data_IF_550151387353
#
_entry.id   IF_550151387353
#
_cell.length_a   1.000
_cell.length_b   1.000
_cell.length_c   1.000
_cell.angle_alpha   90.00
_cell.angle_beta   90.00
_cell.angle_gamma   90.00
#
_symmetry.space_group_name_H-M   'P 1'
#
loop_
_entity.id
_entity.type
_entity.pdbx_description
1 polymer ?
#
# COMPACT_ATOMS: atom_id res chain seq x y z
N UNK A 1 14.55 -31.79 16.50
CA UNK A 1 14.61 -30.62 15.79
C UNK A 1 14.63 -29.63 16.86
N UNK A 2 15.77 -28.97 17.20
CA UNK A 2 15.72 -28.01 18.67
C UNK A 2 14.00 -27.49 18.03
N UNK A 3 13.75 -27.18 19.45
CA UNK A 3 12.18 -26.27 19.79
C UNK A 3 12.25 -25.14 19.33
N UNK A 4 13.66 -24.32 19.45
CA UNK A 4 13.74 -22.67 18.80
C UNK A 4 14.25 -22.91 17.56
N UNK A 5 14.48 -23.21 16.49
CA UNK A 5 14.36 -23.52 14.96
C UNK A 5 12.76 -23.85 14.42
N UNK A 6 11.97 -25.17 15.77
CA UNK A 6 10.79 -24.96 15.23
C UNK A 6 9.71 -23.63 14.80
N UNK A 7 10.15 -22.98 16.10
CA UNK A 7 9.46 -21.58 16.34
C UNK A 7 9.98 -20.61 15.28
N UNK A 8 11.14 -20.87 14.92
CA UNK A 8 12.03 -20.01 14.37
C UNK A 8 10.73 -19.78 12.70
N UNK A 9 11.19 -21.14 12.14
CA UNK A 9 10.08 -21.66 10.83
C UNK A 9 8.57 -21.25 11.22
N UNK A 10 8.01 -21.44 11.70
CA UNK A 10 6.44 -21.13 12.34
C UNK A 10 6.27 -19.38 12.23
N UNK A 11 7.17 -18.56 13.10
CA UNK A 11 7.15 -17.26 12.92
C UNK A 11 7.49 -16.44 11.19
N UNK A 12 8.12 -17.19 10.57
CA UNK A 12 8.73 -16.85 9.55
C UNK A 12 7.56 -17.16 8.67
N UNK A 13 7.00 -18.35 8.78
CA UNK A 13 5.78 -18.99 7.60
C UNK A 13 4.52 -18.31 8.07
N UNK A 14 4.63 -17.64 9.15
CA UNK A 14 3.06 -16.37 9.20
C UNK A 14 3.27 -15.67 8.74
N UNK A 15 4.40 -14.92 9.03
CA UNK A 15 4.92 -13.64 8.18
C UNK A 15 4.83 -13.54 6.47
N UNK A 16 5.36 -14.77 5.79
CA UNK A 16 5.03 -14.94 4.59
C UNK A 16 4.00 -14.96 4.20
N UNK A 17 2.65 -15.56 5.47
CA UNK A 17 1.67 -15.99 4.83
C UNK A 17 0.95 -14.62 4.40
N UNK A 18 1.06 -13.83 5.54
CA UNK A 18 0.72 -12.62 5.47
C UNK A 18 1.08 -11.60 4.20
N UNK A 19 2.26 -11.57 4.38
CA UNK A 19 2.63 -10.87 3.18
C UNK A 19 2.37 -11.16 1.53
N UNK A 20 2.30 -12.53 1.40
CA UNK A 20 1.41 -12.99 -0.05
C UNK A 20 0.02 -12.87 0.10
N UNK A 21 -0.41 -12.88 0.84
CA UNK A 21 -2.11 -12.71 1.01
C UNK A 21 -2.60 -10.98 1.11
N UNK A 22 -1.36 -10.22 1.76
CA UNK A 22 -2.09 -8.62 1.53
C UNK A 22 -1.39 -7.93 0.73
N UNK A 23 -0.30 -8.69 -0.33
CA UNK A 23 0.25 -7.62 -1.01
C UNK A 23 1.30 -8.56 -2.25
N UNK A 24 1.63 -9.43 -2.10
CA UNK A 24 2.25 -9.96 -2.78
C UNK A 24 1.63 -11.02 -3.86
N UNK A 25 0.44 -11.88 -3.82
CA UNK A 25 -0.49 -12.24 -4.43
C UNK A 25 -1.47 -11.51 -5.34
N UNK A 26 -2.29 -10.56 -4.75
CA UNK A 26 -2.89 -9.71 -5.59
C UNK A 26 -1.95 -8.35 -6.30
N UNK A 27 -1.11 -8.10 -5.88
CA UNK A 27 -0.31 -7.68 -7.22
C UNK A 27 0.39 -8.57 -8.29
N UNK A 28 0.72 -9.26 -8.06
CA UNK A 28 1.08 -10.44 -9.25
C UNK A 28 -0.46 -10.36 -10.26
N UNK A 29 -1.08 -11.09 -9.39
CA UNK A 29 -2.62 -11.30 -10.09
C UNK A 29 -2.88 -9.77 -11.03
N UNK A 30 -3.14 -8.88 -10.13
CA UNK A 30 -3.58 -7.95 -10.76
C UNK A 30 -2.83 -6.66 -11.43
N UNK A 31 -1.11 -7.32 -11.97
CA UNK A 31 -0.14 -6.28 -12.17
C UNK A 31 -0.73 -6.25 -14.20
N UNK A 32 -0.26 -4.65 -13.98
CA UNK A 32 -0.67 -4.25 -15.80
C UNK A 32 -2.03 -4.06 -15.90
N UNK A 33 -3.09 -4.39 -15.27
CA UNK A 33 -4.65 -4.33 -15.41
C UNK A 33 -5.14 -2.99 -15.29
N UNK A 34 -4.64 -2.10 -14.80
CA UNK A 34 -4.95 -0.62 -14.99
C UNK A 34 -4.28 0.14 -15.92
N UNK A 35 -3.27 -0.40 -16.44
CA UNK A 35 -2.61 0.07 -17.90
C UNK A 35 -3.18 -0.25 -19.04
N UNK A 36 -3.58 -1.58 -18.63
CA UNK A 36 -4.23 -2.05 -20.06
C UNK A 36 -5.98 -1.37 -19.55
N UNK A 37 -6.41 -1.19 -18.66
CA UNK A 37 -7.86 -0.36 -18.93
C UNK A 37 -7.39 1.45 -19.36
N UNK A 38 -6.38 1.89 -18.94
CA UNK A 38 -5.95 3.22 -19.42
C UNK A 38 -5.86 3.37 -21.03
N UNK A 39 -5.36 2.09 -21.59
CA UNK A 39 -5.27 1.83 -22.67
C UNK A 39 -6.46 1.70 -24.09
N UNK A 40 -7.80 1.07 -23.39
CA UNK A 40 -8.54 0.82 -23.60
C UNK A 40 -8.47 -0.92 -23.92
N UNK A 41 -7.55 -1.44 -23.61
CA UNK A 41 -7.62 -2.80 -24.11
C UNK A 41 -8.26 -3.97 -22.91
N UNK A 42 -9.16 -3.39 -22.76
CA UNK A 42 -9.99 -4.21 -21.33
C UNK A 42 -10.12 -5.71 -22.28
N UNK A 43 -10.38 -5.70 -23.52
CA UNK A 43 -10.62 -7.45 -23.45
C UNK A 43 -9.73 -8.42 -23.41
N UNK A 44 -7.93 -7.85 -22.98
CA UNK A 44 -7.10 -8.64 -22.37
C UNK A 44 -7.10 -8.85 -20.84
N UNK A 45 -8.28 -8.38 -20.67
CA UNK A 45 -7.98 -8.48 -19.33
C UNK A 45 -8.69 -9.90 -18.51
N UNK A 46 -8.27 -10.75 -17.92
CA UNK A 46 -8.55 -12.33 -17.68
C UNK A 46 -9.97 -12.40 -16.74
N UNK A 47 -10.41 -13.49 -17.11
CA UNK A 47 -11.32 -13.60 -15.64
C UNK A 47 -10.96 -13.88 -14.27
N UNK A 48 -9.74 -14.70 -14.21
CA UNK A 48 -8.99 -14.69 -13.09
C UNK A 48 -8.80 -13.22 -12.50
N UNK A 49 -8.22 -12.35 -13.16
CA UNK A 49 -7.87 -10.89 -12.60
C UNK A 49 -9.15 -10.28 -12.42
N UNK A 50 -9.59 -10.35 -12.75
CA UNK A 50 -11.17 -9.49 -12.63
C UNK A 50 -11.83 -10.34 -10.99
N UNK A 51 -11.78 -11.50 -11.18
CA UNK A 51 -12.42 -12.13 -9.87
C UNK A 51 -10.88 -11.57 -8.46
N UNK A 52 -9.92 -11.75 -8.89
CA UNK A 52 -9.17 -11.27 -7.26
C UNK A 52 -9.03 -10.17 -7.12
N UNK A 53 -9.49 -8.91 -8.32
CA UNK A 53 -9.65 -7.57 -8.00
C UNK A 53 -10.92 -7.55 -7.24
N UNK A 54 -12.04 -8.23 -7.44
CA UNK A 54 -13.30 -8.35 -7.05
C UNK A 54 -13.31 -8.59 -5.75
N UNK A 55 -12.86 -10.24 -5.28
CA UNK A 55 -12.27 -10.54 -3.96
C UNK A 55 -11.72 -9.16 -2.83
N UNK A 56 -10.59 -8.77 -3.53
CA UNK A 56 -9.84 -8.07 -2.92
C UNK A 56 -10.59 -6.49 -2.26
N UNK A 57 -11.31 -6.26 -3.19
CA UNK A 57 -11.99 -4.90 -3.05
C UNK A 57 -12.94 -5.09 -2.45
N UNK A 58 -14.00 -5.77 -1.86
CA UNK A 58 -15.12 -5.95 -1.26
C UNK A 58 -15.31 -5.25 0.06
N UNK A 59 -15.73 -4.77 0.61
CA UNK A 59 -15.51 -3.64 1.57
C UNK A 59 -14.81 -2.66 1.35
N UNK A 60 -14.03 -2.29 0.84
CA UNK A 60 -13.59 -0.74 0.45
C UNK A 60 -14.63 0.40 0.35
N UNK A 61 -13.86 1.50 0.36
CA UNK A 61 -14.12 2.53 -0.39
C UNK A 61 -14.67 2.49 -1.80
N UNK A 62 -15.63 3.23 -1.88
CA UNK A 62 -16.28 3.06 -3.64
C UNK A 62 -16.52 4.77 -3.72
N UNK A 63 -15.61 5.66 -4.56
CA UNK A 63 -16.35 6.85 -4.86
C UNK A 63 -17.78 6.92 -4.59
N UNK A 64 -18.14 8.59 -4.59
CA UNK A 64 -19.40 8.66 -4.21
C UNK A 64 -19.83 8.78 -5.62
N UNK A 65 -19.55 8.84 -6.45
CA UNK A 65 -19.81 8.94 -8.21
C UNK A 65 -20.45 7.47 -8.58
N UNK A 66 -19.64 6.76 -8.15
CA UNK A 66 -19.72 4.92 -8.48
C UNK A 66 -21.31 4.57 -8.86
N UNK A 67 -21.78 4.16 -9.36
CA UNK A 67 -23.12 3.39 -9.54
C UNK A 67 -23.11 2.58 -8.44
N UNK A 68 -24.13 1.94 -7.59
CA UNK A 68 -24.23 0.83 -6.57
C UNK A 68 -24.26 -0.05 -7.10
N UNK A 69 -25.05 -0.55 -8.21
CA UNK A 69 -24.42 -1.93 -9.12
C UNK A 69 -22.99 -2.42 -9.79
N UNK A 70 -22.34 -1.32 -9.85
CA UNK A 70 -20.76 -1.41 -10.31
C UNK A 70 -19.83 -1.94 -9.14
N UNK A 71 -20.44 -2.02 -7.92
CA UNK A 71 -19.77 -2.09 -6.75
C UNK A 71 -19.41 -3.75 -6.74
N UNK A 72 -18.10 -3.73 -7.22
CA UNK A 72 -17.23 -4.68 -6.88
C UNK A 72 -17.31 -5.59 -8.06
N UNK A 73 -17.65 -4.99 -8.85
CA UNK A 73 -17.79 -5.66 -10.60
C UNK A 73 -16.87 -4.76 -10.94
N UNK A 74 -15.37 -5.48 -11.81
CA UNK A 74 -14.57 -4.69 -12.14
C UNK A 74 -14.86 -3.92 -13.68
N UNK A 75 -15.93 -4.85 -14.54
CA UNK A 75 -16.36 -4.51 -15.63
C UNK A 75 -17.27 -3.53 -16.23
N UNK A 76 -18.10 -3.77 -14.84
CA UNK A 76 -19.34 -2.11 -14.72
C UNK A 76 -18.43 -1.38 -14.20
N UNK A 77 -17.18 -0.92 -13.56
CA UNK A 77 -16.60 -0.10 -12.63
C UNK A 77 -15.99 0.62 -14.08
N UNK A 78 -15.49 -0.30 -15.18
CA UNK A 78 -14.35 0.31 -16.22
C UNK A 78 -15.96 0.48 -16.75
N UNK A 79 -16.94 -0.12 -16.95
CA UNK A 79 -18.14 0.70 -18.05
C UNK A 79 -18.87 1.81 -17.78
N UNK A 80 -18.76 2.14 -16.11
CA UNK A 80 -19.12 3.32 -15.88
C UNK A 80 -18.00 4.66 -15.83
N UNK A 81 -16.88 4.01 -15.68
CA UNK A 81 -15.85 5.21 -16.02
C UNK A 81 -15.76 5.60 -14.17
N UNK A 82 -16.05 4.47 -13.36
CA UNK A 82 -15.54 4.67 -12.07
C UNK A 82 -14.66 4.11 -11.38
N UNK A 83 -14.05 5.04 -10.53
CA UNK A 83 -12.39 4.84 -10.19
C UNK A 83 -12.28 3.35 -9.61
N UNK A 84 -11.01 3.09 -10.31
CA UNK A 84 -10.61 2.03 -10.13
C UNK A 84 -9.20 1.92 -9.71
N UNK A 85 -9.35 1.40 -8.43
CA UNK A 85 -7.94 1.29 -7.37
C UNK A 85 -7.23 -0.44 -7.59
N UNK A 86 -6.01 -0.51 -7.52
CA UNK A 86 -5.05 -1.25 -7.45
C UNK A 86 -5.59 -2.79 -6.53
N UNK A 87 -5.66 -3.84 -6.31
CA UNK A 87 -5.69 -4.97 -5.73
C UNK A 87 -5.37 -5.25 -4.56
N UNK A 88 -3.93 -4.91 -4.24
CA UNK A 88 -3.42 -4.91 -2.80
C UNK A 88 -4.17 -4.12 -1.74
N UNK A 89 -3.84 -4.64 -0.49
CA UNK A 89 -4.55 -3.99 0.74
C UNK A 89 -3.46 -2.74 1.29
N UNK A 90 -4.96 -1.68 0.99
CA UNK A 90 -4.36 -0.31 1.44
C UNK A 90 -3.38 -0.02 2.61
N UNK A 91 -2.39 0.56 2.70
CA UNK A 91 -1.43 0.22 3.49
C UNK A 91 -2.09 1.94 4.29
N UNK A 92 -1.66 2.92 4.03
CA UNK A 92 -2.00 4.12 4.62
C UNK A 92 -3.60 4.94 4.10
N UNK A 93 -4.66 5.23 4.97
CA UNK A 93 -5.39 6.70 4.18
C UNK A 93 -4.80 7.81 4.68
N UNK A 94 -4.98 8.17 3.56
CA UNK A 94 -5.53 10.32 4.16
C UNK A 94 -6.63 10.55 3.20
N UNK A 95 -7.36 11.51 3.57
CA UNK A 95 -8.66 12.38 3.70
C UNK A 95 -8.51 13.89 3.51
N UNK A 96 -9.19 14.28 2.86
CA UNK A 96 -9.42 16.16 2.73
C UNK A 96 -10.90 16.63 2.92
N UNK A 97 -11.22 16.81 4.24
CA UNK A 97 -12.30 17.65 3.94
C UNK A 97 -12.32 19.07 3.75
N UNK A 98 -13.17 19.64 2.60
CA UNK A 98 -13.28 20.69 2.22
C UNK A 98 -14.80 21.56 2.39
N UNK A 99 -14.69 22.60 2.85
CA UNK A 99 -16.02 23.41 2.86
C UNK A 99 -17.19 23.05 1.41
N UNK A 100 -16.41 22.84 0.16
CA UNK A 100 -16.74 22.77 -1.29
C UNK A 100 -17.10 21.16 -1.37
N UNK A 101 -17.22 20.30 -0.22
CA UNK A 101 -17.26 19.04 -0.68
C UNK A 101 -18.12 18.39 0.72
N UNK A 102 -19.14 18.81 0.39
CA UNK A 102 -20.31 18.56 1.34
C UNK A 102 -20.63 17.24 2.35
N UNK A 103 -20.52 16.95 3.50
CA UNK A 103 -20.88 15.66 4.31
C UNK A 103 -21.65 14.97 3.54
N UNK A 104 -22.75 15.67 3.36
CA UNK A 104 -23.72 14.75 2.55
C UNK A 104 -23.72 14.08 1.70
N UNK A 105 -23.00 14.45 0.70
CA UNK A 105 -22.15 14.01 -0.44
C UNK A 105 -21.11 12.81 -0.12
N UNK A 106 -19.94 13.48 0.48
CA UNK A 106 -18.76 13.44 0.70
C UNK A 106 -18.55 13.11 2.59
N UNK A 107 -19.24 11.99 2.74
CA UNK A 107 -19.16 11.74 4.78
C UNK A 107 -17.90 11.56 5.22
N UNK A 108 -16.71 10.95 4.01
CA UNK A 108 -15.44 10.69 4.39
C UNK A 108 -14.49 11.89 3.97
N UNK A 109 -15.28 12.52 3.59
CA UNK A 109 -14.00 13.54 2.77
C UNK A 109 -13.91 13.08 1.30
N UNK A 110 -12.73 12.94 0.98
CA UNK A 110 -11.90 13.12 -0.17
C UNK A 110 -11.04 11.74 -0.10
N UNK A 111 -11.36 10.88 0.53
CA UNK A 111 -10.30 9.42 1.06
C UNK A 111 -9.57 8.76 -0.31
N UNK A 112 -8.49 9.21 -0.58
CA UNK A 112 -6.84 7.97 -0.96
C UNK A 112 -6.64 7.31 -0.11
N UNK A 113 -6.19 6.11 -0.71
CA UNK A 113 -5.59 4.91 -0.03
C UNK A 113 -3.94 5.13 -0.60
N UNK A 114 -3.24 4.50 -0.12
CA UNK A 114 -1.88 4.08 -0.98
C UNK A 114 -1.82 2.56 -0.28
N UNK A 115 -1.06 2.58 -1.52
CA UNK A 115 -0.50 0.85 -1.35
C UNK A 115 0.78 0.95 -2.12
N UNK A 116 1.33 -0.34 -2.35
CA UNK A 116 2.56 -0.76 -2.84
C UNK A 116 2.69 -0.15 -4.25
N UNK A 117 1.71 -0.83 -4.93
CA UNK A 117 1.41 -0.50 -6.12
C UNK A 117 0.66 0.54 -7.10
N UNK A 118 0.30 1.22 -6.29
CA UNK A 118 -0.57 2.38 -6.51
C UNK A 118 -1.68 2.82 -5.31
N UNK A 119 -3.10 3.19 -5.94
CA UNK A 119 -3.57 3.94 -5.16
C UNK A 119 -4.78 3.66 -5.47
N UNK A 120 -6.03 3.94 -4.63
CA UNK A 120 -7.28 3.77 -4.56
C UNK A 120 -8.34 5.07 -4.12
N UNK A 121 -9.54 4.81 -3.72
CA UNK A 121 -10.45 6.28 -3.17
C UNK A 121 -10.43 7.02 -4.04
N UNK A 122 -10.55 8.39 -4.17
CA UNK A 122 -10.88 9.62 -4.61
C UNK A 122 -9.83 10.16 -5.41
N UNK A 123 -9.51 9.35 -6.21
CA UNK A 123 -7.79 9.71 -6.72
C UNK A 123 -7.71 10.76 -7.56
N UNK A 124 -8.80 11.03 -8.55
CA UNK A 124 -9.15 12.05 -9.46
C UNK A 124 -9.76 13.40 -8.40
N UNK A 125 -10.34 13.59 -7.87
CA UNK A 125 -10.76 14.75 -7.02
C UNK A 125 -9.50 15.16 -5.92
N UNK A 126 -9.03 14.01 -5.44
CA UNK A 126 -7.18 14.44 -4.70
C UNK A 126 -6.59 15.14 -5.59
N UNK A 127 -6.54 14.72 -6.89
CA UNK A 127 -5.58 15.20 -7.99
C UNK A 127 -6.09 16.64 -8.13
N UNK A 128 -6.88 16.90 -8.45
CA UNK A 128 -7.74 18.49 -9.04
C UNK A 128 -7.32 19.30 -7.87
N UNK A 129 -7.91 18.88 -6.67
CA UNK A 129 -7.09 19.67 -5.51
C UNK A 129 -5.80 19.85 -5.25
N UNK A 130 -4.67 18.91 -5.88
CA UNK A 130 -3.61 18.83 -6.21
C UNK A 130 -3.24 19.89 -6.63
N UNK A 131 -4.02 19.91 -7.82
CA UNK A 131 -3.66 21.01 -8.81
C UNK A 131 -4.06 22.31 -8.68
N UNK A 132 -5.57 22.94 -7.81
CA UNK A 132 -5.77 24.03 -7.48
C UNK A 132 -4.83 24.60 -6.42
N UNK A 133 -3.71 23.84 -5.44
CA UNK A 133 -2.39 24.14 -5.24
C UNK A 133 -1.63 24.17 -5.06
N UNK A 134 -0.80 23.89 -6.42
CA UNK A 134 0.37 23.97 -7.25
C UNK A 134 0.97 22.57 -6.92
N UNK A 135 0.51 21.38 -6.36
CA UNK A 135 0.91 20.09 -6.06
C UNK A 135 0.80 19.67 -7.05
N UNK A 136 2.14 18.56 -7.49
CA UNK A 136 2.08 17.66 -8.30
C UNK A 136 1.29 16.51 -8.27
N UNK A 137 0.38 15.66 -9.33
CA UNK A 137 -0.18 14.96 -9.24
C UNK A 137 0.08 13.66 -8.49
N UNK A 138 -0.92 12.70 -8.01
CA UNK A 138 -0.26 11.97 -7.06
C UNK A 138 0.72 10.64 -7.52
N UNK A 139 0.54 10.31 -8.86
CA UNK A 139 1.32 9.44 -9.67
C UNK A 139 2.68 10.03 -9.60
N UNK A 140 3.33 10.80 -9.67
CA UNK A 140 4.55 11.83 -9.57
C UNK A 140 4.87 10.87 -8.21
N UNK A 141 4.81 10.51 -7.49
CA UNK A 141 5.43 10.40 -6.20
C UNK A 141 5.57 8.58 -6.49
N UNK A 142 7.03 8.69 -5.65
CA UNK A 142 7.30 7.08 -5.66
C UNK A 142 7.21 5.55 -6.98
N UNK A 143 7.46 6.78 -8.17
CA UNK A 143 7.35 6.11 -9.47
C UNK A 143 8.19 4.65 -9.64
N UNK A 144 9.51 4.98 -9.33
CA UNK A 144 10.05 3.31 -8.92
C UNK A 144 9.93 2.61 -7.77
N UNK A 145 9.64 3.00 -7.07
CA UNK A 145 9.20 2.46 -5.77
C UNK A 145 8.11 1.40 -6.13
N UNK A 146 7.28 2.33 -6.72
CA UNK A 146 5.76 0.96 -7.12
C UNK A 146 6.07 0.66 -8.33
N UNK A 147 6.63 1.13 -9.23
CA UNK A 147 7.27 -0.33 -10.24
C UNK A 147 8.12 -1.16 -9.92
N UNK A 148 9.08 -1.06 -9.10
CA UNK A 148 9.61 -2.18 -8.43
C UNK A 148 9.17 -3.03 -7.62
N UNK A 149 7.88 -2.34 -6.47
CA UNK A 149 7.62 -2.83 -5.60
C UNK A 149 6.80 -4.27 -5.82
N UNK A 150 6.33 -4.75 -6.99
CA UNK A 150 5.95 -6.21 -7.09
C UNK A 150 7.32 -7.27 -6.91
N UNK A 151 8.23 -6.77 -7.87
CA UNK A 151 9.89 -7.27 -7.92
C UNK A 151 10.24 -7.68 -6.90
N UNK A 152 10.49 -6.07 -5.87
CA UNK A 152 10.70 -6.46 -4.63
C UNK A 152 10.60 -7.72 -3.22
N UNK A 153 9.00 -7.52 -3.68
CA UNK A 153 7.63 -8.31 -2.96
C UNK A 153 7.94 -9.75 -2.76
N UNK A 154 7.98 -9.77 -4.64
CA UNK A 154 8.59 -11.35 -4.58
C UNK A 154 9.72 -12.17 -4.10
N UNK A 155 10.79 -10.92 -4.84
CA UNK A 155 12.27 -11.16 -4.10
C UNK A 155 12.36 -11.31 -2.51
N UNK A 156 11.50 -11.04 -1.76
CA UNK A 156 11.24 -11.03 -0.57
C UNK A 156 10.21 -11.87 -0.01
N UNK A 157 9.72 -12.30 -0.90
CA UNK A 157 8.72 -13.85 -0.64
C UNK A 157 9.95 -14.76 -0.94
N UNK A 158 10.69 -14.83 -2.03
CA UNK A 158 11.65 -15.98 -1.67
C UNK A 158 12.50 -15.80 -1.12
N UNK A 159 12.86 -14.59 -0.43
CA UNK A 159 14.00 -14.92 1.05
C UNK A 159 13.07 -15.62 2.40
N UNK A 160 12.27 -15.50 2.47
CA UNK A 160 10.87 -16.09 3.44
C UNK A 160 10.91 -17.03 3.27
N UNK A 161 10.93 -17.79 2.43
CA UNK A 161 10.91 -19.38 1.70
C UNK A 161 12.29 -20.01 1.60
N UNK A 162 13.32 -19.83 1.49
CA UNK A 162 14.57 -19.88 1.47
C UNK A 162 14.94 -19.80 2.79
N UNK A 163 14.75 -18.78 4.13
CA UNK A 163 14.93 -18.81 5.29
C UNK A 163 14.26 -19.74 6.30
N UNK A 164 13.11 -20.32 5.75
CA UNK A 164 12.45 -21.76 6.36
C UNK A 164 12.69 -22.70 5.90
N UNK A 165 13.52 -22.91 4.81
CA UNK A 165 13.99 -24.32 4.26
C UNK A 165 15.39 -24.54 4.58
N UNK A 166 16.65 -23.48 4.48
CA UNK A 166 17.28 -23.47 4.94
C UNK A 166 18.07 -22.83 6.30
N UNK A 167 19.18 -23.17 6.84
CA UNK A 167 20.30 -22.63 7.82
C UNK A 167 21.28 -22.02 7.54
N UNK A 168 20.91 -21.19 7.08
CA UNK A 168 22.20 -20.46 6.51
C UNK A 168 22.75 -18.63 6.94
N UNK A 169 23.71 -18.33 7.49
CA UNK A 169 23.75 -17.23 8.37
C UNK A 169 23.17 -15.97 7.32
N UNK A 170 23.45 -15.60 6.40
CA UNK A 170 23.28 -14.72 5.40
C UNK A 170 21.71 -14.76 5.40
N UNK A 171 20.68 -15.78 5.41
CA UNK A 171 19.47 -15.34 5.03
C UNK A 171 18.90 -14.93 7.07
N UNK A 172 19.49 -14.76 7.61
CA UNK A 172 18.77 -14.01 8.96
C UNK A 172 19.67 -12.75 9.13
N UNK A 173 20.50 -12.36 8.09
CA UNK A 173 20.36 -10.46 7.92
C UNK A 173 19.42 -10.57 6.86
N UNK A 174 19.05 -10.69 5.96
CA UNK A 174 17.88 -10.85 5.00
C UNK A 174 16.78 -10.61 5.42
N UNK A 175 16.31 -11.04 6.79
CA UNK A 175 15.12 -11.22 7.28
C UNK A 175 15.08 -9.74 8.22
N UNK A 176 15.85 -9.23 8.49
CA UNK A 176 16.22 -7.88 8.77
C UNK A 176 15.56 -6.74 7.98
N UNK A 177 15.36 -7.39 6.26
CA UNK A 177 14.71 -6.44 5.51
C UNK A 177 13.04 -6.32 5.62
N UNK A 178 12.64 -7.32 5.91
CA UNK A 178 11.03 -7.76 5.92
C UNK A 178 10.63 -7.40 7.34
N UNK A 179 11.59 -7.30 8.38
CA UNK A 179 11.68 -6.62 9.75
C UNK A 179 11.15 -5.17 9.67
N UNK A 180 12.17 -4.53 8.94
CA UNK A 180 12.40 -3.03 8.77
C UNK A 180 10.75 -2.40 7.95
N UNK A 181 10.25 -3.34 7.11
CA UNK A 181 9.39 -2.68 6.26
C UNK A 181 8.23 -1.83 7.03
N UNK A 182 7.29 -1.50 8.19
CA UNK A 182 6.90 -1.07 8.63
C UNK A 182 7.32 0.53 8.65
N UNK A 183 8.44 0.62 9.48
CA UNK A 183 9.57 1.65 9.03
C UNK A 183 9.79 2.39 7.80
N UNK A 184 10.50 1.37 7.05
CA UNK A 184 10.68 1.64 5.85
C UNK A 184 9.65 2.42 5.20
N UNK A 185 8.07 1.84 5.54
CA UNK A 185 6.68 2.70 4.67
C UNK A 185 6.50 3.64 5.34
N UNK A 186 7.00 3.85 6.63
CA UNK A 186 6.45 5.31 7.53
C UNK A 186 7.50 6.55 6.71
N UNK A 187 9.23 5.72 6.84
CA UNK A 187 10.24 6.92 6.16
C UNK A 187 9.64 7.45 4.71
N UNK A 188 9.56 6.31 3.58
CA UNK A 188 9.02 6.88 2.41
C UNK A 188 7.74 7.80 2.08
N UNK A 189 6.61 7.19 2.71
CA UNK A 189 5.47 8.09 2.88
C UNK A 189 5.73 9.59 3.21
N UNK A 190 6.64 9.70 4.42
CA UNK A 190 6.57 10.62 4.91
C UNK A 190 7.51 11.64 4.31
N UNK A 191 8.43 11.15 3.31
CA UNK A 191 9.47 11.70 2.24
C UNK A 191 8.92 12.18 1.14
N UNK A 192 7.82 11.43 0.54
CA UNK A 192 7.40 11.42 -0.33
C UNK A 192 5.81 13.21 0.05
N UNK A 193 5.43 13.04 0.81
CA UNK A 193 4.79 13.85 1.47
C UNK A 193 5.46 15.04 1.67
N UNK A 194 6.58 15.13 2.39
CA UNK A 194 7.51 16.37 2.18
C UNK A 194 7.81 16.99 0.62
N UNK A 195 8.40 16.31 -0.45
CA UNK A 195 8.78 16.39 -1.20
C UNK A 195 7.11 17.22 -2.18
N UNK A 196 6.08 16.46 -2.01
CA UNK A 196 5.00 17.38 -2.61
C UNK A 196 4.47 18.56 -1.89
N UNK A 197 5.12 18.70 -0.65
CA UNK A 197 4.50 19.83 0.13
C UNK A 197 5.75 21.21 -0.52
N UNK A 198 6.57 20.77 -0.48
CA UNK A 198 8.21 21.64 -1.13
C UNK A 198 8.28 21.87 -2.12
N UNK A 199 7.76 21.03 -3.86
CA UNK A 199 7.43 21.43 -5.25
C UNK A 199 6.78 21.89 -5.49
N UNK A 200 5.88 22.57 -4.74
CA UNK A 200 4.89 23.40 -4.95
C UNK A 200 4.84 24.67 -6.36
N UNK A 201 4.27 24.50 -7.42
CA UNK A 201 4.38 25.06 -8.93
C UNK A 201 3.39 26.53 -8.49
N UNK A 202 4.01 27.28 -9.47
CA UNK A 202 3.55 28.47 -9.80
C UNK A 202 2.13 28.63 -10.49
N UNK A 203 1.53 27.82 -11.16
CA UNK A 203 0.33 27.79 -11.50
C UNK A 203 -0.85 27.56 -11.04
N UNK A 204 -0.57 26.69 -9.81
CA UNK A 204 -1.82 26.93 -8.61
C UNK A 204 -2.76 27.61 -8.31
N UNK A 205 -3.54 27.81 -8.49
CA UNK A 205 -4.58 28.88 -8.42
C UNK A 205 -4.56 29.55 -6.95
N UNK A 206 -4.62 28.70 -5.92
CA UNK A 206 -3.98 29.46 -4.26
C UNK A 206 -2.40 29.14 -3.54
N UNK A 207 -2.07 30.16 -3.91
CA UNK A 207 -0.86 30.67 -3.60
C UNK A 207 -0.54 29.93 -1.92
N UNK A 208 -0.19 28.63 -1.77
CA UNK A 208 0.88 28.01 -0.57
C UNK A 208 1.76 28.22 -0.08
N UNK A 209 2.15 28.30 1.17
CA UNK A 209 3.66 28.66 1.37
C UNK A 209 3.87 26.92 1.35
N UNK A 210 5.36 26.49 1.07
CA UNK A 210 6.06 25.07 1.24
C UNK A 210 5.27 24.71 3.01
N UNK A 211 4.72 23.45 2.77
CA UNK A 211 4.22 22.78 4.15
C UNK A 211 4.27 21.31 3.79
N UNK A 212 4.29 20.58 5.59
CA UNK A 212 4.40 19.57 5.09
C UNK A 212 2.94 18.79 5.48
N UNK A 213 2.61 18.27 4.31
CA UNK A 213 1.50 17.32 4.19
C UNK A 213 1.14 16.32 5.98
N UNK A 214 0.29 16.30 6.60
CA UNK A 214 -0.28 15.41 7.61
C UNK A 214 0.07 14.14 7.60
N UNK A 215 1.19 13.44 7.93
CA UNK A 215 1.81 12.48 7.98
C UNK A 215 0.98 11.14 9.02
N UNK A 216 0.57 11.64 10.04
CA UNK A 216 -0.38 10.91 10.80
C UNK A 216 -0.88 12.06 11.59
N UNK A 217 -2.28 11.28 11.94
CA UNK A 217 -3.46 12.17 12.82
C UNK A 217 -4.15 13.22 12.16
N UNK A 218 -4.99 14.27 12.88
CA UNK A 218 -5.86 15.09 12.22
C UNK A 218 -4.70 16.74 12.31
N UNK A 219 -5.05 16.94 10.68
CA UNK A 219 -4.35 18.48 10.73
C UNK A 219 -4.52 19.90 10.09
N UNK A 220 -4.53 20.19 9.38
CA UNK A 220 -4.95 21.49 8.51
C UNK A 220 -4.03 21.69 7.17
N UNK A 221 -4.20 22.10 6.21
CA UNK A 221 -3.21 22.48 5.18
C UNK A 221 -4.55 23.58 4.09
N UNK A 222 -3.99 24.83 4.73
CA UNK A 222 -4.86 25.75 4.20
C UNK A 222 -6.51 25.65 4.60
N UNK A 223 -7.19 25.32 3.76
CA UNK A 223 -9.30 25.24 4.34
C UNK A 223 -9.64 24.07 4.61
N UNK A 224 -8.74 23.10 4.26
CA UNK A 224 -8.77 21.59 4.22
C UNK A 224 -8.03 20.82 5.68
N UNK A 225 -9.14 20.11 6.12
CA UNK A 225 -8.94 19.83 7.32
C UNK A 225 -8.13 18.29 6.67
N UNK A 226 -7.27 17.71 7.15
CA UNK A 226 -7.07 16.37 7.03
C UNK A 226 -6.96 15.43 7.86
N UNK A 227 -6.96 14.08 7.95
CA UNK A 227 -7.13 12.54 8.27
C UNK A 227 -6.29 11.66 7.64
N UNK A 228 -4.97 11.39 8.27
CA UNK A 228 -4.05 10.38 7.98
C UNK A 228 -3.66 9.48 9.03
N UNK A 229 -4.13 8.35 8.59
CA UNK A 229 -4.40 7.41 9.54
C UNK A 229 -4.04 5.95 9.09
N UNK A 230 -3.16 4.85 9.96
CA UNK A 230 -3.06 3.64 8.93
C UNK A 230 -3.89 2.88 8.34
N UNK A 231 -4.07 2.33 7.37
CA UNK A 231 -4.92 1.29 7.34
C UNK A 231 -4.43 -0.11 7.33
N UNK A 232 -5.39 -0.94 7.07
CA UNK A 232 -5.45 -2.69 7.43
C UNK A 232 -4.15 -3.03 6.71
N UNK A 233 -4.03 -2.72 6.15
CA UNK A 233 -2.42 -3.07 5.03
C UNK A 233 -1.36 -2.96 6.09
N UNK A 234 -0.81 -1.55 6.72
CA UNK A 234 -0.13 -0.81 7.53
C UNK A 234 -0.02 -2.21 8.82
N UNK A 235 -1.47 -2.59 9.09
CA UNK A 235 -1.13 -3.12 10.83
C UNK A 235 -0.45 -4.70 9.71
N UNK A 236 -1.22 -5.27 8.47
CA UNK A 236 -0.30 -6.40 8.37
C UNK A 236 1.16 -6.00 8.07
N UNK A 237 1.85 -4.99 7.61
CA UNK A 237 3.00 -4.97 7.49
C UNK A 237 3.68 -4.79 9.14
N UNK A 238 2.77 -4.38 9.99
CA UNK A 238 3.43 -4.60 11.52
C UNK A 238 3.75 -5.79 11.97
N UNK A 239 2.42 -6.70 11.60
CA UNK A 239 3.03 -8.20 12.00
C UNK A 239 3.68 -9.09 11.32
N UNK A 240 3.94 -8.27 9.54
CA UNK A 240 5.19 -9.36 9.15
C UNK A 240 6.26 -8.80 9.73
N UNK A 241 6.61 -7.40 9.86
CA UNK A 241 7.78 -7.35 10.57
C UNK A 241 8.07 -7.92 12.07
N UNK A 242 7.23 -7.77 13.00
CA UNK A 242 6.79 -8.80 14.13
C UNK A 242 7.00 -10.07 14.27
N UNK A 243 7.02 -10.92 13.28
CA UNK A 243 6.85 -12.03 13.04
C UNK A 243 7.98 -12.12 11.95
N UNK A 244 8.79 -11.27 11.71
CA UNK A 244 9.79 -11.65 10.61
C UNK A 244 11.07 -11.46 11.99
N UNK A 245 11.30 -10.98 12.54
CA UNK A 245 12.00 -10.14 13.52
C UNK A 245 12.17 -11.52 15.01
N UNK A 246 10.99 -12.19 15.67
CA UNK A 246 10.60 -13.35 16.19
C UNK A 246 11.12 -14.69 15.57
N UNK A 247 11.19 -14.20 14.04
CA UNK A 247 11.72 -15.78 13.57
C UNK A 247 13.38 -15.91 13.75
N UNK A 248 14.05 -14.41 13.59
CA UNK A 248 15.16 -14.03 13.45
C UNK A 248 15.39 -14.52 15.11
N UNK A 249 15.44 -13.93 15.81
CA UNK A 249 15.77 -14.01 17.14
C UNK A 249 15.29 -15.34 17.56
N UNK A 250 14.54 -16.05 17.23
CA UNK A 250 13.95 -17.26 17.36
C UNK A 250 15.48 -18.46 16.44
N UNK A 251 15.67 -17.88 15.49
CA UNK A 251 16.59 -19.06 14.33
C UNK A 251 18.25 -18.27 15.39
N UNK A 252 18.27 -16.97 15.76
CA UNK A 252 19.94 -16.98 16.63
C UNK A 252 20.03 -17.82 17.66
N UNK A 253 19.20 -17.68 18.63
CA UNK A 253 18.87 -19.04 19.59
C UNK A 253 19.18 -20.42 19.29
N UNK A 254 18.86 -21.02 18.25
CA UNK A 254 18.33 -21.81 18.02
C UNK A 254 19.72 -22.24 17.66
N UNK A 255 20.56 -21.36 16.94
CA UNK A 255 22.34 -21.68 16.79
C UNK A 255 23.19 -21.75 17.65
N UNK A 256 23.17 -20.55 18.97
CA UNK A 256 24.07 -20.84 19.85
C UNK A 256 23.46 -21.65 20.63
N UNK A 257 22.39 -22.09 21.12
CA UNK A 257 21.73 -23.63 21.67
C UNK A 257 22.71 -25.10 21.05
N UNK A 258 23.16 -24.69 19.70
CA UNK A 258 23.47 -26.17 18.85
C UNK A 258 25.24 -25.76 19.02
N UNK A 259 25.75 -24.31 19.02
CA UNK A 259 26.70 -24.22 19.31
C UNK A 259 27.42 -24.81 20.93
N UNK A 260 27.02 -25.62 21.80
CA UNK A 260 27.28 -25.30 23.13
C UNK A 260 26.97 -26.01 23.44
N UNK A 261 26.17 -27.52 22.36
CA UNK A 261 26.75 -29.25 22.41
C UNK A 261 27.52 -29.84 21.85
#
# INVERSE_FOLDING_TARGET
>A
MNQSLIKSKIFAGIAFLIMTLSFTFPMISFHGVLNKIDAGQQEEISSFQKMVWGIYNQGRYKSTTTPKDAHNNLDKMITSSSEIGVASLPIWSCSLEAPNYPKEAFPEGIPVFFHFDGFSGEVHEMNTINHYIGMDPMWRGGILEREIGIYALLFLSLIMVYFIAYNHKVLNYLMLIPTSLPLLFIADYSYWLYWFGHNLHDWGAFKIKPFMPTVFGDGKVAQFTTHSYPSIGFYCLVFIGIFSLLALLSRVKATKESDVR
#
